data_IF_184651886498
#
_entry.id   IF_184651886498
#
_cell.length_a   1.000
_cell.length_b   1.000
_cell.length_c   1.000
_cell.angle_alpha   90.00
_cell.angle_beta   90.00
_cell.angle_gamma   90.00
#
_symmetry.space_group_name_H-M   'P 1'
#
loop_
_entity.id
_entity.type
_entity.pdbx_description
1 polymer ?
#
# COMPACT_ATOMS: atom_id res chain seq x y z
N UNK A 1 -9.85 3.84 -9.91
CA UNK A 1 -8.94 4.32 -9.46
C UNK A 1 -7.23 3.87 -9.98
N UNK A 2 -6.98 2.50 -10.07
CA UNK A 2 -4.91 2.25 -10.15
C UNK A 2 -5.52 2.24 -11.63
N UNK A 3 -6.32 1.05 -12.81
CA UNK A 3 -6.47 1.31 -13.97
C UNK A 3 -6.32 2.59 -14.90
N UNK A 4 -7.29 3.91 -13.87
CA UNK A 4 -7.36 4.43 -14.80
C UNK A 4 -6.80 6.22 -14.67
N UNK A 5 -5.75 6.15 -13.46
CA UNK A 5 -4.83 6.93 -12.51
C UNK A 5 -3.97 6.79 -12.63
N UNK A 6 -3.69 5.85 -11.83
CA UNK A 6 -2.27 5.32 -11.12
C UNK A 6 -1.51 4.58 -12.54
N UNK A 7 -1.75 3.84 -13.13
CA UNK A 7 -1.26 3.16 -14.01
C UNK A 7 -0.67 3.87 -15.36
N UNK A 8 -1.75 4.97 -16.02
CA UNK A 8 -0.87 5.72 -16.54
C UNK A 8 -0.22 6.79 -16.19
N UNK A 9 0.06 6.86 -14.93
CA UNK A 9 0.93 8.33 -14.16
C UNK A 9 1.81 7.79 -14.05
N UNK A 10 2.20 6.32 -13.68
CA UNK A 10 3.85 5.31 -13.58
C UNK A 10 3.80 4.26 -14.79
N UNK A 11 3.45 4.83 -16.02
CA UNK A 11 3.67 3.62 -16.66
C UNK A 11 4.11 2.26 -16.38
N UNK A 12 2.87 2.01 -15.43
CA UNK A 12 2.99 0.66 -15.17
C UNK A 12 1.33 -0.35 -15.24
N UNK A 13 1.70 -1.40 -15.44
CA UNK A 13 0.06 -2.39 -15.79
C UNK A 13 -0.39 -2.26 -14.30
N UNK A 14 -1.75 -2.20 -14.62
CA UNK A 14 -2.78 -1.72 -13.60
C UNK A 14 -2.62 -3.40 -12.10
N UNK A 15 -2.07 -4.14 -12.83
CA UNK A 15 -2.62 -5.58 -12.04
C UNK A 15 -1.16 -5.71 -11.37
N UNK A 16 0.03 -5.25 -11.76
CA UNK A 16 1.41 -5.52 -11.10
C UNK A 16 0.77 -3.65 -10.00
N UNK A 17 0.56 -3.47 -10.42
CA UNK A 17 0.36 -2.00 -9.44
C UNK A 17 -0.85 -2.60 -8.20
N UNK A 18 -1.81 -2.99 -8.79
CA UNK A 18 -2.64 -3.78 -7.50
C UNK A 18 -2.14 -4.92 -6.65
N UNK A 19 -1.25 -4.73 -7.24
CA UNK A 19 0.02 -6.43 -6.63
C UNK A 19 0.88 -5.92 -5.47
N UNK A 20 1.47 -4.45 -5.76
CA UNK A 20 1.88 -3.65 -4.80
C UNK A 20 1.70 -2.57 -4.04
N UNK A 21 0.74 -1.90 -4.46
CA UNK A 21 0.48 -1.00 -3.52
C UNK A 21 -1.02 -1.65 -2.47
N UNK A 22 -0.69 -0.86 -1.44
CA UNK A 22 -1.84 -0.50 -0.55
C UNK A 22 -3.32 -0.64 -0.58
N UNK A 23 -3.99 -1.49 -1.99
CA UNK A 23 -5.40 -1.41 -2.09
C UNK A 23 -5.91 -2.51 -1.67
N UNK A 24 -6.77 -2.60 -0.90
CA UNK A 24 -7.81 -3.47 -0.82
C UNK A 24 -7.72 -3.20 1.16
N UNK A 25 -8.73 -4.49 1.88
CA UNK A 25 -8.84 -4.77 3.26
C UNK A 25 -7.12 -4.55 4.26
N UNK A 26 -7.35 -4.07 5.29
CA UNK A 26 -6.54 -4.47 6.09
C UNK A 26 -5.25 -5.66 5.86
N UNK A 27 -5.92 -6.84 6.11
CA UNK A 27 -5.39 -7.68 6.07
C UNK A 27 -4.71 -8.30 4.42
N UNK A 28 -5.38 -7.81 3.38
CA UNK A 28 -4.61 -7.66 2.13
C UNK A 28 -3.59 -7.12 2.22
N UNK A 29 -3.32 -5.75 2.70
CA UNK A 29 -2.34 -4.61 3.02
C UNK A 29 -1.60 -4.86 3.74
N UNK A 30 -1.59 -5.82 4.76
CA UNK A 30 -0.67 -6.95 5.60
C UNK A 30 0.30 -7.67 4.85
N UNK A 31 -0.82 -8.67 4.34
CA UNK A 31 0.01 -9.75 2.89
C UNK A 31 1.24 -9.00 2.30
N UNK A 32 1.12 -7.64 2.20
CA UNK A 32 1.63 -6.96 0.64
C UNK A 32 2.76 -6.64 1.75
N UNK A 33 2.32 -6.18 2.58
CA UNK A 33 4.19 -5.52 3.50
C UNK A 33 4.50 -6.62 3.92
N UNK A 34 4.01 -7.65 4.78
CA UNK A 34 4.54 -8.86 4.98
C UNK A 34 5.63 -9.86 3.65
N UNK A 35 5.12 -9.70 2.42
CA UNK A 35 6.09 -10.14 1.31
C UNK A 35 7.31 -9.07 1.35
N UNK A 36 6.96 -7.76 1.06
CA UNK A 36 7.73 -7.23 0.93
C UNK A 36 9.10 -6.70 2.10
N UNK A 37 8.69 -7.74 3.21
CA UNK A 37 9.65 -7.64 4.75
C UNK A 37 10.62 -8.73 4.07
N UNK A 38 10.10 -9.19 4.19
CA UNK A 38 10.44 -11.02 3.71
C UNK A 38 11.46 -10.78 2.60
N UNK A 39 11.15 -9.76 1.67
CA UNK A 39 11.83 -9.90 0.33
C UNK A 39 13.46 -8.75 0.61
N UNK A 40 13.23 -8.52 2.15
CA UNK A 40 14.59 -7.66 2.52
C UNK A 40 14.19 -5.99 2.57
N UNK A 41 13.03 -5.64 2.40
CA UNK A 41 12.64 -4.35 2.33
C UNK A 41 12.57 -3.80 3.66
N UNK A 42 13.32 -2.57 3.96
CA UNK A 42 13.83 -2.03 5.24
C UNK A 42 12.88 -1.33 5.51
N UNK A 43 12.51 -0.30 4.09
CA UNK A 43 11.83 1.26 4.41
C UNK A 43 10.46 1.06 3.80
N UNK A 44 9.54 1.29 3.71
CA UNK A 44 8.55 1.65 2.19
C UNK A 44 8.34 3.00 3.38
N UNK A 45 8.14 3.46 2.13
CA UNK A 45 6.87 4.68 1.73
C UNK A 45 5.60 4.91 1.85
N UNK A 46 4.47 5.04 2.73
CA UNK A 46 3.34 4.97 2.61
C UNK A 46 2.64 6.42 1.91
N UNK A 47 2.12 6.23 1.24
CA UNK A 47 1.44 7.48 0.88
C UNK A 47 0.24 7.49 0.69
N UNK A 48 -0.86 8.18 1.06
CA UNK A 48 -2.52 8.22 1.52
C UNK A 48 -2.64 8.84 -0.49
N UNK A 49 -3.87 8.12 -0.37
CA UNK A 49 -4.06 8.72 -1.84
C UNK A 49 -5.83 9.33 -1.88
N UNK A 50 -6.06 9.18 -1.03
CA UNK A 50 -7.45 9.98 -0.61
C UNK A 50 -7.88 10.27 0.50
N UNK A 51 -8.43 11.06 1.17
CA UNK A 51 -8.57 10.96 2.74
C UNK A 51 -7.89 10.92 3.37
N UNK A 52 -6.93 12.00 3.42
CA UNK A 52 -5.78 11.61 3.66
C UNK A 52 -5.34 11.66 5.20
N UNK A 53 -5.79 12.11 6.01
CA UNK A 53 -5.84 12.09 7.59
C UNK A 53 -6.76 10.64 8.37
N UNK A 54 -7.40 10.43 7.76
CA UNK A 54 -8.27 9.18 7.76
C UNK A 54 -7.76 7.69 7.24
N UNK A 55 -7.33 7.93 6.19
CA UNK A 55 -5.87 6.95 5.54
C UNK A 55 -4.95 6.57 6.52
N UNK A 56 -3.93 7.86 7.21
CA UNK A 56 -3.08 7.76 8.33
C UNK A 56 -3.29 7.25 9.38
N UNK A 57 -4.65 7.58 9.77
CA UNK A 57 -4.99 6.80 11.15
C UNK A 57 -5.53 5.36 11.13
N UNK A 58 -6.56 4.78 9.75
CA UNK A 58 -6.01 3.38 9.41
C UNK A 58 -4.50 2.70 9.38
N UNK A 59 -4.03 3.33 8.72
CA UNK A 59 -2.97 2.71 8.57
C UNK A 59 -1.83 2.45 9.95
N UNK A 60 -1.96 3.70 10.67
CA UNK A 60 -0.73 3.63 11.88
C UNK A 60 -1.53 2.74 12.84
N UNK A 61 -3.39 3.05 13.20
CA UNK A 61 -3.84 1.77 14.15
C UNK A 61 -3.71 0.50 13.56
N UNK A 62 -3.61 0.12 12.58
CA UNK A 62 -4.18 -1.54 11.73
C UNK A 62 -2.53 -1.67 11.22
N UNK A 63 -1.69 -0.98 11.12
CA UNK A 63 -0.34 -1.86 10.16
C UNK A 63 0.57 -1.21 10.58
N UNK A 64 0.97 -0.16 10.83
CA UNK A 64 2.16 0.84 11.26
C UNK A 64 2.85 -0.41 12.70
N UNK A 65 1.73 -0.21 13.68
CA UNK A 65 1.98 -0.60 15.16
C UNK A 65 2.65 -2.22 15.10
N UNK A 66 2.39 -3.24 13.86
CA UNK A 66 2.53 -4.62 13.83
C UNK A 66 3.73 -4.76 13.37
N UNK A 67 4.48 -3.30 12.64
CA UNK A 67 6.07 -3.24 12.40
C UNK A 67 7.04 -2.42 12.71
N UNK A 68 6.51 -2.03 13.66
CA UNK A 68 7.13 -1.17 14.69
C UNK A 68 7.82 -2.30 16.08
#
# INVERSE_FOLDING_TARGET
MVKQIVSPALGRSADELENLLLFGSTDQCLKKIDLLYQSGAKRIHFWPVKDYFEQIEIFFREIAQRFG
#
